data_IF_027317088681
#
_entry.id   IF_027317088681
#
_cell.length_a   1.000
_cell.length_b   1.000
_cell.length_c   1.000
_cell.angle_alpha   90.00
_cell.angle_beta   90.00
_cell.angle_gamma   90.00
#
_symmetry.space_group_name_H-M   'P 1'
#
loop_
_entity.id
_entity.type
_entity.pdbx_description
1 polymer ?
#
# COMPACT_ATOMS: atom_id res chain seq x y z
N UNK A 1 17.08 -8.31 5.76
CA UNK A 1 16.25 -6.91 6.19
C UNK A 1 15.24 -7.17 7.19
N UNK A 2 14.50 -6.79 8.05
CA UNK A 2 13.80 -5.84 9.09
C UNK A 2 12.69 -5.83 7.32
N UNK A 3 11.63 -6.24 7.70
CA UNK A 3 10.63 -6.39 7.05
C UNK A 3 10.54 -4.54 5.82
N UNK A 4 9.74 -5.09 5.00
CA UNK A 4 9.80 -3.86 3.41
C UNK A 4 10.12 -2.52 4.13
N UNK A 5 9.32 -1.91 5.01
CA UNK A 5 8.56 -0.50 5.34
C UNK A 5 9.89 -0.27 6.47
N UNK A 6 11.26 -0.92 7.03
CA UNK A 6 11.97 -0.25 8.05
C UNK A 6 13.22 0.65 7.62
N UNK A 7 13.18 1.32 8.16
CA UNK A 7 14.31 2.76 8.14
C UNK A 7 14.74 3.04 8.98
N UNK A 8 15.95 2.96 9.28
CA UNK A 8 16.91 3.99 10.25
C UNK A 8 17.47 5.56 10.40
N UNK A 9 16.38 5.98 9.41
CA UNK A 9 16.53 7.72 9.04
C UNK A 9 16.35 7.92 10.13
N UNK A 10 16.76 9.82 10.58
CA UNK A 10 17.37 10.28 11.77
C UNK A 10 14.90 10.62 12.16
N UNK A 11 14.42 10.99 10.65
CA UNK A 11 13.21 10.93 10.73
C UNK A 11 12.11 10.05 11.00
N UNK A 12 12.57 8.46 11.50
CA UNK A 12 11.39 7.59 11.09
C UNK A 12 10.99 7.56 12.81
N UNK A 13 9.48 7.23 12.47
CA UNK A 13 8.86 6.61 14.35
C UNK A 13 8.48 5.24 14.25
N UNK A 14 8.48 5.17 15.37
CA UNK A 14 7.58 3.62 15.88
C UNK A 14 5.98 3.58 14.86
N UNK A 15 6.45 2.58 14.14
CA UNK A 15 5.06 2.60 13.61
C UNK A 15 4.56 1.13 13.35
N UNK A 16 3.25 0.68 13.02
CA UNK A 16 2.80 -0.80 12.85
C UNK A 16 3.64 -1.31 11.88
N UNK A 17 4.10 -0.61 10.83
CA UNK A 17 4.65 -0.99 9.57
C UNK A 17 4.05 -2.24 8.15
N UNK A 18 2.62 -1.80 8.54
CA UNK A 18 1.61 -3.10 7.39
C UNK A 18 0.25 -2.68 8.06
N UNK A 19 -0.33 -1.74 8.19
CA UNK A 19 -1.42 -1.52 7.88
C UNK A 19 -2.27 -1.71 6.90
N UNK A 20 -3.44 -2.87 7.10
CA UNK A 20 -4.11 -2.98 5.73
C UNK A 20 -6.11 -3.02 6.49
N UNK A 21 -6.63 -3.58 5.65
CA UNK A 21 -8.13 -3.57 5.60
C UNK A 21 -8.41 -4.87 6.99
N UNK A 22 -7.80 -5.76 6.51
CA UNK A 22 -7.54 -7.08 7.37
C UNK A 22 -6.76 -6.71 8.71
N UNK A 23 -6.11 -5.74 9.11
CA UNK A 23 -5.17 -5.51 10.16
C UNK A 23 -6.16 -4.57 11.27
N UNK A 24 -7.26 -4.09 10.62
CA UNK A 24 -8.37 -2.91 10.99
C UNK A 24 -9.38 -4.13 12.13
N UNK A 25 -9.59 -3.66 13.38
CA UNK A 25 -10.78 -4.25 14.00
C UNK A 25 -11.87 -3.07 13.93
N UNK A 26 -13.12 -3.76 13.45
CA UNK A 26 -14.06 -2.57 13.11
C UNK A 26 -15.06 -2.86 14.70
N UNK A 27 -15.69 -1.75 15.06
CA UNK A 27 -17.03 -1.93 15.57
C UNK A 27 -17.95 -1.00 15.00
N UNK A 28 -19.08 -2.13 13.75
CA UNK A 28 -19.88 -1.72 13.27
C UNK A 28 -18.70 -0.73 12.05
N UNK A 29 -18.95 0.46 11.81
CA UNK A 29 -18.46 1.34 10.61
C UNK A 29 -16.85 2.26 11.43
N UNK A 30 -16.80 1.96 12.79
CA UNK A 30 -15.73 2.79 13.06
C UNK A 30 -14.52 1.36 13.58
N UNK A 31 -13.44 2.23 13.13
CA UNK A 31 -11.95 1.57 13.19
C UNK A 31 -11.91 1.77 14.70
N UNK A 32 -11.48 0.94 15.81
CA UNK A 32 -11.73 0.70 17.04
C UNK A 32 -10.39 -0.18 17.82
N UNK A 33 -9.33 -0.76 16.84
CA UNK A 33 -8.19 -1.11 17.17
C UNK A 33 -7.26 -1.71 15.66
N UNK A 34 -5.86 -1.67 16.19
CA UNK A 34 -5.06 -2.75 14.93
C UNK A 34 -4.30 -4.05 15.85
N UNK A 35 -4.78 -5.07 14.66
CA UNK A 35 -3.92 -6.50 14.91
C UNK A 35 -2.75 -6.47 14.31
N UNK A 36 -1.61 -7.10 14.56
CA UNK A 36 -0.70 -7.77 13.46
C UNK A 36 0.43 -7.26 13.67
N UNK A 37 0.92 -7.06 14.60
CA UNK A 37 2.36 -6.40 15.42
C UNK A 37 3.27 -6.71 14.87
N UNK A 38 3.37 -7.85 13.88
CA UNK A 38 4.86 -8.34 14.16
C UNK A 38 6.02 -7.75 13.36
N UNK A 39 5.62 -6.40 12.58
CA UNK A 39 6.45 -5.61 11.36
C UNK A 39 6.73 -4.43 12.48
N UNK A 40 6.58 -3.97 13.38
CA UNK A 40 6.43 -2.85 14.43
C UNK A 40 8.16 -2.82 14.61
N UNK A 41 8.17 -1.03 14.02
CA UNK A 41 9.49 -0.83 14.69
C UNK A 41 9.39 0.97 13.37
N UNK A 42 10.82 1.17 13.62
CA UNK A 42 11.00 2.34 12.96
C UNK A 42 10.91 2.33 11.52
N UNK A 43 9.77 3.49 10.78
CA UNK A 43 9.33 3.61 9.39
C UNK A 43 9.19 5.34 9.19
N UNK A 44 9.13 5.44 8.01
CA UNK A 44 9.04 6.74 7.86
C UNK A 44 7.63 6.90 7.39
N UNK A 45 7.18 8.04 8.39
CA UNK A 45 5.82 8.06 8.89
C UNK A 45 5.16 8.39 7.40
N UNK A 46 5.69 9.17 6.20
CA UNK A 46 5.25 9.15 5.33
C UNK A 46 5.14 7.45 3.96
N UNK A 47 5.88 6.82 4.41
CA UNK A 47 5.41 5.73 3.76
C UNK A 47 4.64 4.90 4.82
N UNK A 48 4.67 4.76 5.74
CA UNK A 48 3.54 4.35 6.47
C UNK A 48 1.95 4.99 5.85
N UNK A 49 1.83 5.92 5.65
CA UNK A 49 0.60 6.98 5.39
C UNK A 49 0.36 6.39 3.71
N UNK A 50 1.26 6.07 3.26
CA UNK A 50 0.97 6.09 1.44
C UNK A 50 0.67 4.62 1.43
N UNK A 51 1.44 3.51 2.21
CA UNK A 51 1.18 2.32 1.85
C UNK A 51 -0.36 2.19 2.49
N UNK A 52 -0.53 2.18 3.50
CA UNK A 52 -1.77 1.81 4.32
C UNK A 52 -3.34 2.39 3.56
N UNK A 53 -2.77 3.74 2.87
CA UNK A 53 -3.70 4.28 1.74
C UNK A 53 -4.11 3.47 0.39
N UNK A 54 -2.81 2.77 0.02
CA UNK A 54 -2.98 2.23 -1.07
C UNK A 54 -3.75 0.85 -0.86
N UNK A 55 -3.64 0.16 0.65
CA UNK A 55 -4.22 -1.07 1.14
C UNK A 55 -5.67 -0.69 1.32
N UNK A 56 -6.25 0.31 1.93
CA UNK A 56 -6.78 0.96 2.61
C UNK A 56 -8.05 1.30 1.11
N UNK A 57 -7.25 1.79 0.24
CA UNK A 57 -8.06 2.15 -1.11
C UNK A 57 -8.55 1.22 -2.10
N UNK A 58 -7.45 0.45 -2.05
CA UNK A 58 -7.33 -0.84 -3.13
C UNK A 58 -7.00 -0.20 -4.26
N UNK A 59 -5.52 0.41 -4.48
CA UNK A 59 -5.01 0.96 -5.59
C UNK A 59 -4.94 -0.78 -6.01
N UNK A 60 -5.77 -1.37 -6.59
CA UNK A 60 -4.91 -3.00 -7.89
C UNK A 60 -4.95 -2.31 -8.83
N UNK A 61 -4.91 -3.59 -9.79
CA UNK A 61 -5.10 -3.48 -11.27
C UNK A 61 -6.52 -4.03 -11.33
N UNK A 62 -7.23 -3.58 -12.90
CA UNK A 62 -8.78 -3.18 -13.24
C UNK A 62 -9.30 -4.62 -12.98
N UNK A 63 -8.46 -5.69 -13.26
CA UNK A 63 -8.99 -7.38 -12.93
C UNK A 63 -9.19 -7.79 -11.64
N UNK A 64 -8.27 -7.89 -11.06
CA UNK A 64 -9.13 -7.80 -9.71
C UNK A 64 -9.61 -6.82 -8.64
N UNK A 65 -10.30 -5.81 -9.11
CA UNK A 65 -11.20 -4.27 -9.16
C UNK A 65 -12.82 -4.64 -9.56
N UNK A 66 -12.39 -5.35 -11.18
CA UNK A 66 -13.73 -6.02 -11.65
C UNK A 66 -14.24 -7.32 -10.75
N UNK A 67 -13.28 -8.23 -10.36
CA UNK A 67 -13.40 -9.14 -9.34
C UNK A 67 -14.47 -8.99 -7.83
N UNK A 68 -13.87 -7.86 -7.29
CA UNK A 68 -14.38 -7.51 -6.01
C UNK A 68 -15.36 -6.23 -5.78
N UNK A 69 -15.35 -5.87 -7.31
CA UNK A 69 -16.40 -4.62 -7.47
C UNK A 69 -16.46 -3.37 -7.08
N UNK A 70 -14.85 -3.56 -7.23
CA UNK A 70 -14.37 -1.87 -7.10
C UNK A 70 -14.95 -0.58 -8.16
N UNK A 71 -14.69 0.68 -7.89
CA UNK A 71 -14.72 1.59 -8.44
C UNK A 71 -14.07 2.04 -10.02
N UNK A 72 -14.32 2.86 -11.12
CA UNK A 72 -13.21 3.25 -11.79
C UNK A 72 -12.00 3.76 -11.01
N UNK A 73 -10.98 3.70 -11.67
CA UNK A 73 -10.10 4.68 -11.35
C UNK A 73 -10.41 6.18 -10.47
N UNK A 74 -10.93 7.31 -11.41
CA UNK A 74 -11.81 8.42 -10.75
C UNK A 74 -11.71 8.12 -9.65
N UNK A 75 -12.74 7.38 -9.30
CA UNK A 75 -13.36 7.01 -8.03
C UNK A 75 -12.49 6.32 -7.12
N UNK A 76 -11.29 6.11 -7.42
CA UNK A 76 -10.17 5.50 -6.09
C UNK A 76 -9.81 6.63 -5.95
N UNK A 77 -9.51 7.11 -7.07
CA UNK A 77 -8.29 8.47 -6.41
C UNK A 77 -9.18 8.97 -5.57
N UNK A 78 -10.39 9.97 -5.94
CA UNK A 78 -11.36 10.46 -4.65
C UNK A 78 -11.12 9.81 -3.35
N UNK A 79 -11.17 8.50 -3.25
CA UNK A 79 -11.48 7.52 -1.99
C UNK A 79 -9.98 8.04 -1.61
N UNK A 80 -8.73 7.98 -1.97
CA UNK A 80 -6.97 7.81 -1.38
C UNK A 80 -7.26 9.54 -1.07
N UNK A 81 -7.77 10.87 -1.83
CA UNK A 81 -7.55 11.90 -1.52
C UNK A 81 -8.67 11.72 0.14
N UNK A 82 -9.60 11.59 0.26
CA UNK A 82 -10.64 11.09 0.86
C UNK A 82 -9.56 10.98 2.32
N UNK A 83 -9.05 9.56 2.10
CA UNK A 83 -8.18 9.00 2.97
C UNK A 83 -7.47 9.65 3.86
N UNK A 84 -6.47 10.70 2.73
CA UNK A 84 -5.70 11.58 3.44
C UNK A 84 -6.37 12.41 3.94
N UNK A 85 -7.12 12.89 3.55
CA UNK A 85 -8.22 14.31 3.84
C UNK A 85 -8.32 13.27 5.56
N UNK A 86 -8.93 12.49 5.61
CA UNK A 86 -9.30 11.26 6.75
C UNK A 86 -8.09 11.61 8.37
N UNK A 87 -6.73 11.25 7.24
CA UNK A 87 -5.93 11.36 8.04
C UNK A 87 -5.34 12.71 8.47
N UNK A 88 -5.61 13.84 7.98
CA UNK A 88 -5.12 15.03 7.95
C UNK A 88 -3.75 15.33 7.61
N UNK A 89 -2.98 15.19 6.37
CA UNK A 89 -2.09 14.78 5.65
C UNK A 89 -2.12 16.46 5.14
N UNK A 90 -1.36 17.14 5.55
CA UNK A 90 -1.50 18.33 4.93
C UNK A 90 -1.07 18.77 2.80
N UNK A 91 -1.89 19.09 2.10
CA UNK A 91 -1.75 18.87 0.87
C UNK A 91 -0.18 19.35 -0.06
N UNK A 92 0.64 19.64 0.62
CA UNK A 92 1.89 20.03 0.45
C UNK A 92 2.71 18.70 0.24
N UNK A 93 2.34 17.83 1.27
CA UNK A 93 3.15 16.62 1.56
C UNK A 93 2.91 15.49 1.03
N UNK A 94 1.36 16.02 -0.38
CA UNK A 94 0.92 14.31 -0.82
C UNK A 94 1.68 14.07 -2.25
N UNK A 95 3.08 15.28 -2.81
CA UNK A 95 3.16 15.29 -4.21
C UNK A 95 4.14 13.98 -4.46
N UNK A 96 4.86 13.74 -3.24
CA UNK A 96 5.82 12.11 -3.78
C UNK A 96 4.84 10.82 -2.94
N UNK A 97 3.80 10.65 -2.80
CA UNK A 97 3.11 9.45 -1.98
C UNK A 97 2.59 8.23 -3.39
N UNK A 98 2.47 8.39 -4.13
CA UNK A 98 2.77 7.32 -5.27
C UNK A 98 3.71 6.95 -5.58
N UNK A 99 4.71 8.16 -5.78
CA UNK A 99 6.61 7.36 -5.76
C UNK A 99 6.76 6.42 -4.50
N UNK A 100 6.41 6.53 -3.21
CA UNK A 100 6.84 6.07 -2.09
C UNK A 100 5.83 4.52 -2.26
N UNK A 101 4.64 4.82 -2.76
CA UNK A 101 3.81 3.59 -3.32
C UNK A 101 4.12 2.30 -3.92
N UNK A 102 4.69 2.91 -5.27
CA UNK A 102 5.77 2.29 -5.90
C UNK A 102 6.96 2.00 -5.87
N UNK A 103 7.40 2.62 -4.76
CA UNK A 103 8.77 2.12 -4.50
C UNK A 103 8.84 1.31 -3.06
N UNK A 104 7.69 1.19 -2.50
CA UNK A 104 6.78 -0.39 -1.89
C UNK A 104 6.99 -1.35 -2.24
N UNK A 105 5.87 -1.21 -3.36
CA UNK A 105 5.42 -2.57 -4.51
C UNK A 105 6.78 -3.05 -4.71
N UNK A 106 7.62 -2.68 -5.31
CA UNK A 106 8.63 -2.88 -5.97
C UNK A 106 9.89 -3.57 -4.86
N UNK A 107 10.01 -3.38 -3.55
CA UNK A 107 11.20 -3.56 -2.90
C UNK A 107 10.26 -5.00 -2.22
N UNK A 108 8.84 -4.49 -1.61
CA UNK A 108 8.36 -5.27 -1.37
C UNK A 108 7.93 -7.09 -1.74
N UNK A 109 7.94 -6.87 -3.46
CA UNK A 109 7.84 -7.86 -4.61
C UNK A 109 9.23 -8.30 -3.92
N UNK A 110 9.81 -7.96 -4.39
CA UNK A 110 11.59 -8.16 -4.53
C UNK A 110 11.85 -9.11 -3.26
N UNK A 111 11.11 -8.47 -2.18
CA UNK A 111 11.75 -9.01 -0.99
C UNK A 111 10.91 -10.65 -0.30
N UNK A 112 9.57 -10.82 -0.74
CA UNK A 112 9.02 -11.87 -0.83
C UNK A 112 9.70 -12.69 -1.87
N UNK A 113 9.80 -12.42 -2.93
CA UNK A 113 10.86 -13.19 -3.52
C UNK A 113 11.61 -13.96 -3.33
N UNK A 114 12.57 -13.14 -3.05
CA UNK A 114 13.76 -13.81 -2.04
C UNK A 114 13.37 -14.52 -1.36
N UNK A 115 12.70 -14.00 -0.12
CA UNK A 115 12.41 -14.96 0.87
C UNK A 115 12.02 -16.68 0.63
N UNK A 116 11.11 -16.14 -0.10
CA UNK A 116 10.42 -17.56 -0.63
C UNK A 116 10.93 -18.50 -1.49
N UNK A 117 12.34 -17.77 -1.66
CA UNK A 117 13.27 -18.77 -2.67
C UNK A 117 12.90 -19.17 -4.13
N UNK A 118 11.69 -18.31 -4.20
CA UNK A 118 11.33 -19.03 -6.06
C UNK A 118 12.04 -18.95 -6.87
N UNK A 119 12.36 -20.45 -8.07
CA UNK A 119 13.09 -20.27 -9.43
C UNK A 119 11.65 -20.70 -10.30
N UNK A 120 12.52 -20.93 -11.61
CA UNK A 120 11.85 -21.08 -12.75
C UNK A 120 11.23 -22.07 -12.15
N UNK A 121 11.39 -23.48 -11.56
CA UNK A 121 10.50 -24.51 -11.12
C UNK A 121 9.33 -24.64 -10.35
N UNK A 122 9.23 -23.66 -9.29
CA UNK A 122 8.43 -23.12 -8.53
C UNK A 122 7.07 -23.18 -9.13
N UNK A 123 5.96 -24.39 -8.90
CA UNK A 123 4.65 -24.21 -8.90
C UNK A 123 3.42 -24.03 -8.32
N UNK A 124 3.61 -24.03 -6.95
CA UNK A 124 2.79 -23.06 -5.90
C UNK A 124 2.25 -22.01 -6.18
N UNK A 125 1.15 -22.07 -6.76
CA UNK A 125 0.03 -20.73 -7.54
C UNK A 125 -0.15 -19.63 -6.58
N UNK A 126 -0.32 -20.16 -4.64
CA UNK A 126 -0.21 -18.95 -4.10
C UNK A 126 0.53 -18.01 -3.82
N UNK A 127 1.78 -18.69 -3.99
CA UNK A 127 3.12 -17.61 -3.71
C UNK A 127 3.15 -16.69 -5.00
N UNK A 128 3.35 -17.43 -5.51
CA UNK A 128 3.10 -16.78 -7.57
C UNK A 128 2.20 -15.51 -8.04
N UNK A 129 1.03 -16.22 -7.18
CA UNK A 129 -0.03 -14.89 -7.60
C UNK A 129 0.40 -13.88 -6.40
N UNK A 130 0.74 -13.96 -5.58
CA UNK A 130 1.16 -12.70 -4.34
C UNK A 130 2.53 -11.86 -5.19
N UNK A 131 3.12 -12.70 -6.39
CA UNK A 131 3.89 -11.55 -6.94
C UNK A 131 3.04 -11.46 -7.63
N UNK A 132 2.28 -11.71 -8.70
CA UNK A 132 2.06 -11.49 -9.74
C UNK A 132 0.75 -10.30 -9.41
N UNK A 133 -0.16 -10.38 -8.58
CA UNK A 133 -0.96 -9.53 -8.52
C UNK A 133 -0.41 -8.01 -7.65
N UNK A 134 0.25 -8.11 -6.85
CA UNK A 134 1.02 -6.97 -6.34
C UNK A 134 2.14 -6.17 -7.64
N UNK A 135 2.88 -7.26 -8.52
CA UNK A 135 3.50 -6.53 -9.54
C UNK A 135 2.26 -5.52 -10.56
N UNK A 136 1.23 -6.21 -10.78
CA UNK A 136 0.06 -5.95 -11.45
C UNK A 136 -0.71 -4.61 -10.93
N UNK A 137 -1.19 -4.64 -9.55
CA UNK A 137 -1.26 -2.95 -8.62
C UNK A 137 0.10 -2.22 -8.84
N UNK A 138 1.36 -2.45 -8.89
CA UNK A 138 2.44 -1.71 -9.23
C UNK A 138 2.43 -0.72 -10.60
N UNK A 139 2.48 -1.58 -11.38
CA UNK A 139 1.60 -1.25 -13.11
C UNK A 139 0.73 -0.49 -13.19
N UNK A 140 -0.35 -0.69 -12.57
CA UNK A 140 -1.42 0.15 -12.29
C UNK A 140 -1.44 1.41 -11.69
N UNK A 141 -1.03 1.60 -10.42
CA UNK A 141 -0.58 2.26 -9.88
C UNK A 141 0.58 3.91 -11.02
N UNK A 142 1.47 3.22 -11.12
CA UNK A 142 2.61 3.70 -12.31
C UNK A 142 1.26 4.34 -13.56
N UNK A 143 0.69 3.69 -14.21
CA UNK A 143 -0.39 3.80 -15.44
C UNK A 143 -1.07 5.29 -14.70
N UNK A 144 -1.49 5.36 -13.24
CA UNK A 144 -2.87 6.38 -13.11
C UNK A 144 -1.90 7.02 -12.02
N UNK A 145 -0.69 7.23 -11.90
CA UNK A 145 0.47 7.91 -11.44
C UNK A 145 0.09 9.44 -11.89
N UNK A 146 -0.11 10.11 -12.57
CA UNK A 146 -0.98 11.89 -12.66
C UNK A 146 -2.20 11.64 -11.78
N UNK A 147 -3.12 10.79 -12.72
CA UNK A 147 -4.81 11.23 -11.63
C UNK A 147 -4.36 10.82 -10.38
N UNK A 148 -3.82 10.34 -10.14
CA UNK A 148 -3.87 9.86 -8.68
C UNK A 148 -2.96 11.09 -8.02
N UNK A 149 -1.82 11.65 -8.27
CA UNK A 149 -1.30 12.69 -7.58
C UNK A 149 -2.11 14.28 -7.94
N UNK A 150 -2.55 14.12 -9.33
CA UNK A 150 -3.74 15.34 -9.15
C UNK A 150 -4.63 15.59 -8.03
N UNK A 151 -5.20 14.37 -8.23
CA UNK A 151 -6.69 14.15 -7.13
C UNK A 151 -5.76 14.23 -5.75
N UNK A 152 -4.96 14.09 -5.29
CA UNK A 152 -4.21 13.90 -3.80
C UNK A 152 -4.26 15.58 -3.59
N UNK A 153 -3.89 16.14 -4.41
CA UNK A 153 -3.18 17.75 -4.32
C UNK A 153 -4.15 18.45 -4.17
N UNK A 154 -5.53 18.16 -4.64
CA UNK A 154 -6.63 19.37 -4.71
C UNK A 154 -7.18 19.56 -3.17
#
# INVERSE_FOLDING_TARGET
>A
MPWTLHTDTPGALISHGNIAPWHVVFDQNRPTGLIGWEYTGPVDPLDEVAVTAFYCVQLFDDDVAEEIGLPPAATRAEWFKAFLDGYGLPRRQRTDLIDRILHFLIKDNGWYSRVQGFTQHNTHTEGLWTLAWQSRAALWTLEHRELLTCTAAR
#
